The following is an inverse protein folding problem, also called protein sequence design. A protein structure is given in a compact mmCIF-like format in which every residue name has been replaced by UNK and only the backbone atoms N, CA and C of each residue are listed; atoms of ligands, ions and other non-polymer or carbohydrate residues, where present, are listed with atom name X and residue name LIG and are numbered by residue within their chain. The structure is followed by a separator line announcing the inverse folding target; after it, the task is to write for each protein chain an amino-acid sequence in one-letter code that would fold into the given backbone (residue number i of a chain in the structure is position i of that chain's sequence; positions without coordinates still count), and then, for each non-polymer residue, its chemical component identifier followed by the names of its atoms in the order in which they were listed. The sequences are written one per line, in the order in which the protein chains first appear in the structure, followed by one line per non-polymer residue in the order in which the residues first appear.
data_IF_197809165984
#
_entry.id   IF_197809165984
#
_cell.length_a   1.000
_cell.length_b   1.000
_cell.length_c   1.000
_cell.angle_alpha   90.00
_cell.angle_beta   90.00
_cell.angle_gamma   90.00
#
_symmetry.space_group_name_H-M   'P 1'
#
loop_
_entity.id
_entity.type
_entity.pdbx_description
1 polymer ?
#
# COMPACT_ATOMS: atom_id res chain seq x y z
N UNK A 1 12.08 -4.83 17.36
CA UNK A 1 11.60 -6.29 18.08
C UNK A 1 11.33 -6.36 19.56
N UNK A 2 11.89 -6.03 20.29
CA UNK A 2 11.34 -5.77 21.84
C UNK A 2 10.24 -4.85 22.51
N UNK A 3 10.25 -3.70 21.65
CA UNK A 3 8.62 -3.06 21.86
C UNK A 3 7.68 -4.43 20.90
N UNK A 4 8.04 -4.82 19.67
CA UNK A 4 6.59 -5.35 19.52
C UNK A 4 6.59 -6.96 20.00
N UNK A 5 7.65 -7.44 20.68
CA UNK A 5 7.65 -8.40 21.30
C UNK A 5 6.33 -7.92 23.06
N UNK A 6 6.92 -6.85 23.61
CA UNK A 6 6.50 -6.22 24.28
C UNK A 6 4.99 -5.67 24.34
N UNK A 7 4.10 -5.90 22.53
CA UNK A 7 3.21 -5.37 22.55
C UNK A 7 2.21 -6.67 22.48
N UNK A 8 2.99 -8.08 21.93
CA UNK A 8 2.45 -9.05 22.30
C UNK A 8 2.10 -9.73 23.25
N UNK A 9 2.66 -9.55 24.35
CA UNK A 9 2.27 -9.85 25.85
C UNK A 9 0.72 -9.08 25.95
N UNK A 10 0.53 -7.89 25.61
CA UNK A 10 -0.85 -7.52 25.84
C UNK A 10 -1.86 -8.16 24.83
N UNK A 11 -2.55 -9.62 25.09
CA UNK A 11 -2.75 -9.72 24.40
C UNK A 11 -4.57 -9.82 24.04
N UNK A 12 -5.22 -8.95 25.34
CA UNK A 12 -5.96 -8.17 25.02
C UNK A 12 -6.71 -7.46 24.27
N UNK A 13 -5.59 -6.43 23.48
CA UNK A 13 -5.44 -5.79 22.44
C UNK A 13 -4.83 -6.21 21.47
N UNK A 14 -3.79 -7.19 21.34
CA UNK A 14 -2.88 -7.43 19.82
C UNK A 14 -3.24 -9.09 19.47
N UNK A 15 -4.09 -10.05 20.18
CA UNK A 15 -4.37 -11.06 20.08
C UNK A 15 -5.12 -11.18 18.90
N UNK A 16 -6.18 -10.34 19.13
CA UNK A 16 -7.16 -9.78 18.33
C UNK A 16 -6.71 -9.68 16.98
N UNK A 17 -5.90 -8.64 16.42
CA UNK A 17 -4.88 -8.61 15.44
C UNK A 17 -4.30 -9.28 15.02
N UNK A 18 -3.44 -10.58 15.45
CA UNK A 18 -3.03 -11.81 15.06
C UNK A 18 -1.67 -11.59 15.56
N UNK A 19 -0.99 -10.52 16.91
CA UNK A 19 0.11 -10.66 17.38
C UNK A 19 0.30 -11.63 18.07
N UNK A 20 1.01 -12.74 17.79
CA UNK A 20 1.10 -13.72 18.94
C UNK A 20 2.94 -13.52 19.31
N UNK A 21 2.52 -14.17 20.68
CA UNK A 21 3.76 -13.82 21.70
C UNK A 21 4.90 -14.46 21.01
N UNK A 22 4.26 -15.92 20.70
CA UNK A 22 5.07 -17.26 20.30
C UNK A 22 5.91 -17.38 18.92
N UNK A 23 5.32 -16.33 18.09
CA UNK A 23 6.12 -16.47 16.65
C UNK A 23 7.14 -14.95 17.11
N UNK A 24 6.87 -13.90 17.75
CA UNK A 24 7.82 -12.81 17.86
C UNK A 24 8.76 -13.36 18.69
N UNK A 25 8.54 -13.88 19.64
CA UNK A 25 9.74 -14.90 20.45
C UNK A 25 10.51 -15.46 19.46
N UNK A 26 10.12 -16.29 18.89
CA UNK A 26 10.99 -17.11 18.09
C UNK A 26 11.65 -16.37 17.07
N UNK A 27 11.19 -15.07 16.77
CA UNK A 27 12.21 -14.55 15.32
C UNK A 27 12.75 -13.70 16.39
N UNK A 28 12.69 -13.56 17.39
CA UNK A 28 13.79 -12.57 18.25
C UNK A 28 14.72 -12.99 18.70
N UNK A 29 14.42 -14.38 18.86
CA UNK A 29 15.33 -15.93 19.03
C UNK A 29 16.55 -16.50 17.77
N UNK A 30 15.77 -16.26 17.31
CA UNK A 30 17.01 -16.57 15.52
C UNK A 30 17.47 -15.67 15.53
N UNK A 31 16.99 -13.90 15.52
CA UNK A 31 17.90 -12.41 15.20
C UNK A 31 19.39 -12.98 16.30
N UNK A 32 18.85 -13.54 17.63
CA UNK A 32 20.13 -13.54 18.82
C UNK A 32 20.80 -14.77 18.19
N UNK A 33 20.69 -15.69 17.92
CA UNK A 33 21.28 -16.87 17.36
C UNK A 33 22.01 -16.41 16.22
N UNK A 34 21.94 -15.76 15.27
CA UNK A 34 22.34 -15.60 13.97
C UNK A 34 23.25 -14.14 14.65
N UNK A 35 22.62 -13.84 15.18
CA UNK A 35 24.02 -12.09 16.43
C UNK A 35 24.92 -12.95 16.98
N UNK A 36 25.08 -14.21 17.94
CA UNK A 36 26.28 -14.85 17.96
C UNK A 36 26.92 -15.70 16.68
N UNK A 37 26.75 -16.25 16.03
CA UNK A 37 27.00 -16.76 14.89
C UNK A 37 28.16 -15.75 14.09
N UNK A 38 27.41 -14.77 13.98
CA UNK A 38 27.83 -13.40 13.40
C UNK A 38 29.11 -12.84 13.58
N UNK A 39 29.09 -13.03 15.34
CA UNK A 39 30.53 -12.73 16.15
C UNK A 39 31.28 -14.09 16.30
N UNK A 40 30.74 -15.24 16.18
CA UNK A 40 31.67 -16.11 15.76
C UNK A 40 32.52 -16.50 14.75
N UNK A 41 31.90 -15.79 13.44
CA UNK A 41 32.60 -15.67 12.07
C UNK A 41 33.50 -14.61 12.04
N UNK A 42 33.23 -13.56 13.18
CA UNK A 42 33.96 -12.28 12.58
C UNK A 42 35.67 -12.74 13.93
N UNK A 43 34.92 -13.43 14.63
CA UNK A 43 37.00 -14.20 15.49
C UNK A 43 37.35 -15.19 14.78
N UNK A 44 36.88 -15.91 13.90
CA UNK A 44 37.67 -16.92 13.09
C UNK A 44 37.91 -16.05 11.72
N UNK A 45 37.73 -15.19 11.49
CA UNK A 45 38.04 -14.50 9.83
C UNK A 45 39.06 -13.75 10.82
N UNK A 46 39.33 -13.07 11.85
CA UNK A 46 40.28 -12.11 12.65
C UNK A 46 41.37 -13.16 12.57
N UNK A 47 41.31 -14.12 13.19
CA UNK A 47 42.01 -15.48 13.66
C UNK A 47 43.11 -15.80 12.06
N UNK A 48 41.99 -16.26 10.92
CA UNK A 48 42.82 -16.50 9.94
C UNK A 48 43.20 -15.27 9.04
N UNK A 49 42.82 -14.09 9.11
CA UNK A 49 43.61 -13.22 8.80
C UNK A 49 45.13 -13.02 9.24
N UNK A 50 44.90 -12.88 10.47
CA UNK A 50 46.40 -12.76 10.88
C UNK A 50 47.27 -14.15 11.04
N UNK A 51 46.83 -15.02 10.78
CA UNK A 51 47.62 -16.47 10.32
C UNK A 51 48.25 -16.01 8.78
N UNK A 52 47.46 -15.26 7.79
CA UNK A 52 47.66 -15.28 6.41
C UNK A 52 48.86 -13.91 6.77
N UNK A 53 48.51 -13.07 7.28
CA UNK A 53 49.52 -11.87 7.21
C UNK A 53 50.71 -12.07 7.62
N UNK A 54 50.65 -13.13 8.86
CA UNK A 54 51.78 -13.78 9.31
C UNK A 54 52.31 -14.80 8.57
N UNK A 55 51.96 -15.41 7.60
CA UNK A 55 52.70 -16.20 6.57
C UNK A 55 53.33 -15.50 5.62
N UNK A 56 52.75 -14.54 4.86
CA UNK A 56 52.93 -13.38 3.97
C UNK A 56 54.74 -13.26 4.55
N UNK A 57 54.61 -12.52 5.56
CA UNK A 57 55.50 -12.00 6.11
C UNK A 57 56.62 -12.78 6.11
N UNK A 58 56.45 -14.12 6.85
CA UNK A 58 57.48 -14.94 6.54
C UNK A 58 58.12 -15.38 4.98
N UNK A 59 57.02 -15.45 4.23
CA UNK A 59 57.23 -15.83 2.74
C UNK A 59 57.92 -14.76 2.18
N UNK A 60 57.41 -13.48 2.17
CA UNK A 60 58.41 -12.22 1.20
C UNK A 60 59.66 -12.47 2.09
N UNK A 61 60.32 -12.45 3.47
CA UNK A 61 61.46 -12.56 4.12
C UNK A 61 62.40 -13.73 3.05
N UNK A 62 61.71 -14.84 2.88
CA UNK A 62 62.28 -15.92 2.38
C UNK A 62 62.97 -15.51 1.04
N UNK A 63 61.23 -14.80 -0.12
CA UNK A 63 61.71 -14.88 -1.27
C UNK A 63 62.96 -13.70 -1.45
N UNK A 64 63.23 -12.31 -0.44
CA UNK A 64 64.01 -11.42 -0.29
C UNK A 64 65.12 -11.75 -0.38
N UNK A 65 65.52 -12.63 1.01
CA UNK A 65 66.76 -13.63 1.01
C UNK A 65 67.28 -14.74 -0.33
N UNK A 66 66.28 -15.46 -0.74
CA UNK A 66 66.49 -15.82 -2.05
C UNK A 66 67.21 -14.74 -3.59
N UNK A 67 66.37 -13.59 -3.20
CA UNK A 67 66.46 -12.76 -4.17
C UNK A 67 67.92 -11.81 -3.85
N UNK A 68 69.03 -11.97 -2.55
CA UNK A 68 69.95 -11.39 -2.03
C UNK A 68 68.84 -9.69 -2.04
N UNK A 69 68.46 -9.61 -1.64
CA UNK A 69 67.50 -8.34 -1.19
C UNK A 69 67.62 -7.73 0.21
N UNK A 70 67.77 -6.45 0.58
CA UNK A 70 67.91 -5.81 2.05
C UNK A 70 66.92 -6.40 2.68
N UNK A 71 66.94 -7.11 3.83
CA UNK A 71 65.85 -7.47 4.81
C UNK A 71 65.94 -6.60 5.92
N UNK A 72 66.16 -5.72 6.09
CA UNK A 72 66.54 -5.32 7.63
C UNK A 72 65.17 -4.47 7.89
N UNK A 73 64.05 -4.08 6.71
CA UNK A 73 62.75 -3.12 7.28
C UNK A 73 61.63 -4.44 7.28
N UNK A 74 62.03 -5.86 6.91
CA UNK A 74 60.36 -6.58 7.24
C UNK A 74 60.02 -6.09 8.63
N UNK A 75 58.71 -7.22 8.43
CA UNK A 75 57.56 -7.23 9.62
C UNK A 75 58.29 -8.50 9.96
N UNK A 76 58.46 -8.53 11.71
CA UNK A 76 58.52 -9.75 12.55
C UNK A 76 57.43 -10.92 12.14
N UNK A 77 57.56 -11.85 11.84
CA UNK A 77 56.68 -13.37 11.94
C UNK A 77 57.05 -14.09 13.34
N UNK A 78 55.88 -14.46 13.57
CA UNK A 78 56.20 -16.21 14.07
C UNK A 78 56.42 -17.11 13.50
N UNK A 79 57.28 -17.90 14.04
CA UNK A 79 57.83 -19.30 13.26
C UNK A 79 56.54 -20.42 13.29
N UNK A 80 56.14 -20.39 14.53
CA UNK A 80 55.10 -21.12 14.98
C UNK A 80 53.67 -21.39 14.66
N UNK A 81 53.25 -19.72 14.25
CA UNK A 81 52.42 -19.38 13.44
C UNK A 81 52.16 -19.78 12.26
N UNK A 82 53.16 -20.23 11.68
CA UNK A 82 53.82 -20.45 10.23
C UNK A 82 53.39 -21.74 10.22
N UNK A 83 54.11 -22.58 11.59
CA UNK A 83 53.45 -24.08 11.09
C UNK A 83 52.24 -24.46 11.10
N UNK A 84 51.67 -24.15 12.51
CA UNK A 84 50.30 -24.18 12.43
C UNK A 84 49.42 -23.39 11.35
N UNK A 85 49.43 -22.57 10.33
CA UNK A 85 48.98 -22.11 9.08
C UNK A 85 49.32 -23.16 7.95
N UNK A 86 50.36 -23.96 7.93
CA UNK A 86 50.75 -25.15 7.30
C UNK A 86 50.21 -26.22 7.22
N UNK A 87 49.84 -26.47 8.63
CA UNK A 87 49.36 -27.72 8.94
C UNK A 87 47.70 -27.64 9.02
N UNK A 88 46.79 -26.48 9.08
CA UNK A 88 45.43 -26.66 9.04
C UNK A 88 44.77 -24.82 8.33
N UNK A 89 45.36 -24.44 7.66
CA UNK A 89 44.94 -23.24 7.08
C UNK A 89 45.45 -23.24 5.30
N UNK A 90 46.06 -24.02 5.33
CA UNK A 90 47.05 -24.19 3.93
C UNK A 90 46.17 -25.20 2.67
N UNK A 91 45.59 -25.91 3.33
CA UNK A 91 44.61 -26.85 2.31
C UNK A 91 43.28 -26.88 2.79
N UNK A 92 42.92 -25.95 3.92
CA UNK A 92 41.34 -26.10 4.59
C UNK A 92 41.38 -24.48 4.69
N UNK A 93 39.66 -24.41 4.17
CA UNK A 93 38.77 -23.01 4.56
C UNK A 93 38.38 -23.01 5.79
N UNK A 94 38.24 -22.51 7.26
CA UNK A 94 37.46 -22.51 8.14
C UNK A 94 36.39 -21.11 7.96
N UNK A 95 36.61 -20.57 6.89
CA UNK A 95 36.17 -19.25 6.94
C UNK A 95 34.57 -19.68 5.71
N UNK A 96 34.78 -20.41 4.71
CA UNK A 96 33.77 -20.87 3.88
C UNK A 96 33.27 -21.48 4.66
N UNK A 97 33.58 -22.91 5.37
CA UNK A 97 32.49 -23.64 6.08
C UNK A 97 31.31 -22.82 6.97
N UNK A 98 31.70 -21.87 7.56
CA UNK A 98 30.70 -20.97 8.11
C UNK A 98 29.71 -20.31 7.68
N UNK A 99 30.15 -19.89 5.91
CA UNK A 99 29.44 -19.05 5.15
C UNK A 99 28.13 -19.77 4.12
N UNK A 100 28.64 -21.21 3.50
CA UNK A 100 28.15 -21.71 2.23
C UNK A 100 26.91 -22.70 3.05
N UNK A 101 25.92 -22.64 2.35
CA UNK A 101 24.84 -23.56 2.51
C UNK A 101 25.83 -24.81 1.86
N UNK A 102 26.00 -25.95 2.79
CA UNK A 102 26.35 -26.92 2.53
C UNK A 102 25.58 -28.34 1.88
N UNK A 103 26.72 -28.42 0.93
CA UNK A 103 25.73 -29.56 -0.52
C UNK A 103 25.51 -30.94 0.36
N UNK A 104 25.16 -31.00 1.01
CA UNK A 104 24.92 -32.06 2.02
C UNK A 104 24.47 -31.67 3.77
N UNK A 105 23.37 -32.48 4.46
CA UNK A 105 23.20 -32.21 5.84
C UNK A 105 24.81 -32.39 7.10
N UNK A 106 25.81 -31.92 6.51
CA UNK A 106 27.31 -31.89 6.89
C UNK A 106 27.03 -30.85 7.97
N UNK A 107 26.71 -31.07 9.36
CA UNK A 107 26.81 -30.18 10.11
C UNK A 107 28.27 -29.69 10.79
N UNK A 108 28.49 -28.25 11.23
CA UNK A 108 29.68 -27.83 11.74
C UNK A 108 30.35 -28.95 12.79
N UNK A 109 31.56 -29.45 13.02
CA UNK A 109 32.04 -29.94 14.73
C UNK A 109 32.02 -29.00 15.20
N UNK A 110 31.43 -29.62 16.47
CA UNK A 110 31.55 -28.51 17.62
C UNK A 110 32.05 -29.40 18.55
N UNK A 111 32.95 -29.58 19.52
CA UNK A 111 33.40 -30.18 20.56
C UNK A 111 32.48 -30.06 21.30
N UNK A 112 31.87 -31.64 21.77
CA UNK A 112 30.68 -31.93 22.83
C UNK A 112 30.94 -30.93 24.05
N UNK A 113 31.90 -30.81 24.51
CA UNK A 113 32.44 -29.51 25.73
C UNK A 113 31.37 -28.10 25.89
N UNK A 114 31.37 -27.73 24.56
CA UNK A 114 30.72 -26.12 24.33
C UNK A 114 29.19 -26.89 24.08
N UNK A 115 28.83 -27.84 23.58
CA UNK A 115 27.67 -28.56 23.22
C UNK A 115 26.41 -28.54 24.43
N UNK A 116 27.55 -28.78 25.27
CA UNK A 116 26.90 -29.33 26.54
C UNK A 116 26.82 -27.88 27.46
N UNK A 117 27.66 -27.08 27.27
CA UNK A 117 27.46 -25.95 27.93
C UNK A 117 26.68 -25.22 27.42
N UNK A 118 26.38 -25.02 25.73
CA UNK A 118 25.22 -24.17 25.44
C UNK A 118 23.46 -24.89 25.64
N UNK A 119 23.82 -26.23 25.88
CA UNK A 119 22.46 -26.73 26.73
C UNK A 119 22.21 -26.36 28.07
N UNK A 120 23.34 -26.05 28.71
CA UNK A 120 23.31 -25.50 29.98
C UNK A 120 22.98 -24.79 30.07
N UNK A 121 22.67 -23.61 28.95
CA UNK A 121 22.57 -21.98 29.08
C UNK A 121 21.55 -22.10 28.86
N UNK A 122 20.83 -22.40 28.26
CA UNK A 122 18.86 -22.75 27.97
C UNK A 122 18.42 -22.99 29.60
N UNK A 123 18.60 -23.29 30.99
CA UNK A 123 18.49 -23.52 32.04
C UNK A 123 18.96 -22.07 32.61
N UNK A 124 19.36 -21.00 31.88
CA UNK A 124 19.93 -19.81 32.25
C UNK A 124 19.25 -18.84 31.70
N UNK A 125 18.11 -19.33 31.00
CA UNK A 125 17.14 -18.19 29.98
C UNK A 125 18.28 -17.73 28.55
N UNK A 126 18.89 -18.59 28.04
CA UNK A 126 19.62 -19.06 27.09
C UNK A 126 18.57 -19.08 25.68
N UNK A 127 19.29 -19.53 24.57
CA UNK A 127 18.21 -19.62 23.09
C UNK A 127 17.75 -21.68 23.96
N UNK A 128 16.50 -21.82 23.55
CA UNK A 128 16.00 -23.43 23.13
C UNK A 128 16.38 -24.05 22.04
N UNK A 129 16.66 -23.24 21.13
CA UNK A 129 17.80 -24.17 20.01
C UNK A 129 18.83 -24.25 20.59
N UNK A 130 19.46 -25.20 20.67
CA UNK A 130 21.11 -25.66 21.04
C UNK A 130 22.15 -26.12 19.75
N UNK A 131 21.31 -26.31 18.66
CA UNK A 131 21.88 -26.44 17.63
C UNK A 131 22.47 -25.10 16.75
N UNK A 132 21.90 -23.98 17.08
CA UNK A 132 22.61 -22.94 16.35
C UNK A 132 24.20 -23.01 15.92
N UNK A 133 24.78 -23.81 16.52
CA UNK A 133 25.83 -23.62 16.31
C UNK A 133 26.71 -24.90 15.49
N UNK A 134 26.36 -25.35 15.56
CA UNK A 134 26.19 -26.92 13.86
C UNK A 134 25.86 -26.07 12.96
N UNK A 135 25.36 -24.93 12.84
CA UNK A 135 24.70 -24.50 11.15
C UNK A 135 25.66 -23.55 11.00
N UNK A 136 25.47 -22.90 9.72
CA UNK A 136 26.55 -22.48 8.86
C UNK A 136 25.69 -20.89 9.25
N UNK A 137 26.01 -19.71 9.00
CA UNK A 137 25.76 -18.38 8.61
C UNK A 137 23.84 -18.28 7.61
N UNK A 138 24.58 -18.77 6.42
CA UNK A 138 23.73 -18.93 5.68
C UNK A 138 22.11 -19.77 6.40
N UNK A 139 22.18 -20.92 6.62
CA UNK A 139 21.35 -21.66 7.23
C UNK A 139 20.27 -20.21 8.54
N UNK A 140 21.24 -20.13 9.55
CA UNK A 140 20.68 -19.15 10.29
C UNK A 140 19.96 -17.90 9.71
N UNK A 141 20.50 -17.12 8.85
CA UNK A 141 19.86 -16.38 8.29
C UNK A 141 18.84 -16.86 7.68
N UNK A 142 18.56 -18.16 6.91
CA UNK A 142 17.39 -18.17 6.53
C UNK A 142 16.28 -18.66 7.39
N UNK A 143 16.53 -19.58 8.51
CA UNK A 143 16.15 -19.44 9.82
C UNK A 143 14.82 -18.60 10.46
N UNK A 144 16.31 -17.31 10.28
CA UNK A 144 15.52 -15.92 11.65
C UNK A 144 14.75 -15.66 9.88
N UNK A 145 15.43 -15.23 8.86
CA UNK A 145 14.23 -14.99 7.86
C UNK A 145 12.74 -15.47 7.33
N UNK A 146 12.61 -16.93 7.66
CA UNK A 146 11.05 -17.29 7.70
C UNK A 146 10.62 -17.31 8.95
N UNK A 147 11.14 -17.39 10.22
CA UNK A 147 10.07 -16.84 11.39
C UNK A 147 9.84 -15.30 11.25
N UNK A 148 10.24 -14.50 10.92
CA UNK A 148 10.02 -13.01 10.67
C UNK A 148 8.95 -13.12 9.74
N UNK A 149 9.12 -13.80 8.26
CA UNK A 149 8.37 -13.46 7.67
C UNK A 149 6.65 -13.97 8.05
N UNK A 150 7.15 -15.31 8.85
CA UNK A 150 5.74 -15.89 9.70
C UNK A 150 5.13 -15.22 10.40
N UNK A 151 5.98 -14.28 11.62
CA UNK A 151 5.18 -13.64 12.66
C UNK A 151 5.04 -12.56 11.42
N UNK A 152 5.13 -11.43 10.76
CA UNK A 152 4.60 -10.52 9.66
C UNK A 152 3.27 -10.99 9.12
N UNK A 153 3.28 -12.42 8.58
CA UNK A 153 2.41 -12.58 7.55
C UNK A 153 0.90 -12.85 8.72
N UNK A 154 1.41 -13.41 9.63
CA UNK A 154 0.15 -13.61 10.88
C UNK A 154 -0.86 -12.42 10.93
N UNK A 155 -0.42 -11.26 11.16
CA UNK A 155 -1.41 -10.02 11.36
C UNK A 155 -2.34 -9.62 9.65
N UNK A 156 -2.01 -9.79 8.90
CA UNK A 156 -2.31 -10.19 7.65
C UNK A 156 -3.46 -10.79 7.64
N UNK A 157 -3.46 -12.07 7.43
CA UNK A 157 -4.16 -13.87 7.11
C UNK A 157 -5.50 -13.63 8.52
N UNK A 158 -4.85 -12.87 9.73
CA UNK A 158 -5.72 -12.49 11.00
C UNK A 158 -6.68 -11.59 10.90
N UNK A 159 -6.31 -10.19 9.90
CA UNK A 159 -7.59 -9.18 9.68
C UNK A 159 -7.90 -9.68 8.30
N UNK A 160 -7.63 -10.15 7.38
CA UNK A 160 -8.33 -10.32 6.05
C UNK A 160 -9.02 -11.42 6.20
N UNK A 161 -8.91 -12.46 7.09
CA UNK A 161 -10.54 -13.23 7.51
C UNK A 161 -11.77 -12.69 8.74
N UNK A 162 -11.73 -11.51 8.69
CA UNK A 162 -12.32 -10.79 9.70
C UNK A 162 -12.66 -9.47 8.73
N UNK A 163 -12.32 -9.38 7.20
CA UNK A 163 -13.12 -8.19 6.45
C UNK A 163 -14.09 -9.25 6.13
N UNK A 164 -15.60 -8.98 6.17
CA UNK A 164 -16.38 -9.36 5.46
C UNK A 164 -16.80 -8.66 4.33
N UNK A 165 -17.72 -8.50 3.92
CA UNK A 165 -18.49 -8.09 2.60
C UNK A 165 -19.47 -7.78 3.32
N UNK A 166 -20.10 -7.07 3.58
CA UNK A 166 -21.21 -6.12 4.87
C UNK A 166 -22.23 -6.24 3.58
N UNK A 167 -22.11 -5.12 2.60
CA UNK A 167 -22.70 -4.90 1.57
C UNK A 167 -22.41 -5.03 0.05
N UNK A 168 -23.52 -5.23 -0.82
CA UNK A 168 -22.80 -5.02 -2.57
C UNK A 168 -23.97 -4.03 -3.12
N UNK A 169 -23.05 -3.33 -3.83
CA UNK A 169 -24.13 -2.58 -4.91
C UNK A 169 -23.86 -2.46 -6.54
N UNK A 170 -24.71 -3.45 -6.77
CA UNK A 170 -24.74 -3.92 -8.41
C UNK A 170 -24.77 -2.20 -9.03
N UNK A 171 -24.13 -1.37 -10.07
CA UNK A 171 -24.38 -0.48 -10.61
C UNK A 171 -25.28 -0.84 -11.80
N UNK A 172 -24.81 -1.31 -12.89
CA UNK A 172 -25.58 -1.60 -14.25
C UNK A 172 -24.67 -3.00 -14.44
N UNK A 173 -25.76 -3.77 -15.35
CA UNK A 173 -25.52 -4.48 -15.99
C UNK A 173 -24.88 -4.20 -17.34
N UNK A 174 -23.58 -4.76 -18.11
CA UNK A 174 -23.36 -4.12 -19.14
C UNK A 174 -23.25 -5.52 -20.15
N UNK A 175 -24.25 -5.30 -20.97
CA UNK A 175 -25.35 -6.12 -22.29
C UNK A 175 -24.28 -6.41 -23.53
N UNK A 176 -23.34 -5.32 -24.11
CA UNK A 176 -22.55 -5.54 -25.18
C UNK A 176 -21.43 -5.91 -24.91
N UNK A 177 -20.39 -6.83 -25.90
CA UNK A 177 -19.16 -6.48 -25.98
C UNK A 177 -18.13 -5.17 -26.28
N UNK A 178 -19.27 -4.48 -26.97
CA UNK A 178 -18.60 -2.75 -27.91
C UNK A 178 -18.49 -1.96 -26.30
N UNK A 179 -18.71 -2.07 -25.24
CA UNK A 179 -18.97 -1.51 -23.41
C UNK A 179 -16.90 -1.88 -23.39
N UNK A 180 -16.31 -3.06 -23.66
CA UNK A 180 -15.17 -3.42 -22.91
C UNK A 180 -14.08 -2.55 -23.21
N UNK A 181 -14.27 -1.62 -24.05
CA UNK A 181 -12.98 -0.62 -24.60
C UNK A 181 -13.50 0.73 -23.99
N UNK A 182 -14.84 1.41 -23.90
CA UNK A 182 -15.28 2.30 -23.54
C UNK A 182 -14.47 2.92 -21.82
N UNK A 183 -13.84 3.99 -21.48
CA UNK A 183 -13.86 4.40 -20.18
C UNK A 183 -15.18 5.00 -20.16
N UNK A 184 -16.02 4.49 -18.63
CA UNK A 184 -16.98 4.92 -18.09
C UNK A 184 -16.69 5.71 -16.65
N UNK A 185 -16.98 7.30 -16.68
CA UNK A 185 -16.26 8.11 -15.79
C UNK A 185 -16.85 7.10 -14.53
N UNK A 186 -16.74 7.66 -13.45
CA UNK A 186 -16.51 7.07 -12.15
C UNK A 186 -15.77 7.85 -10.97
N UNK A 187 -16.43 8.51 -10.12
CA UNK A 187 -15.43 8.75 -9.06
C UNK A 187 -16.54 8.09 -7.65
N UNK A 188 -15.53 8.13 -6.60
CA UNK A 188 -15.41 6.89 -5.62
C UNK A 188 -15.09 8.38 -4.10
N UNK A 189 -15.83 9.06 -3.56
CA UNK A 189 -14.59 9.65 -2.59
C UNK A 189 -16.02 9.77 -1.32
N UNK A 190 -15.08 10.39 -0.12
CA UNK A 190 -16.28 10.52 1.11
C UNK A 190 -15.86 11.92 1.61
N UNK A 191 -17.04 12.37 2.37
CA UNK A 191 -16.65 13.55 3.18
C UNK A 191 -16.93 13.34 4.27
N UNK A 192 -16.63 14.49 5.56
CA UNK A 192 -16.82 14.04 6.90
C UNK A 192 -17.93 14.98 6.86
N UNK A 193 -18.99 14.42 7.47
CA UNK A 193 -20.06 15.74 8.04
C UNK A 193 -19.77 16.25 9.06
N UNK A 194 -20.09 17.26 9.01
CA UNK A 194 -19.86 18.87 9.74
C UNK A 194 -20.88 18.82 11.04
N UNK A 195 -22.14 18.02 11.12
CA UNK A 195 -23.30 18.10 11.46
C UNK A 195 -23.02 17.53 12.39
N UNK A 196 -22.11 16.42 12.94
CA UNK A 196 -22.15 15.60 14.16
C UNK A 196 -21.18 15.93 15.67
N UNK A 197 -20.75 17.39 15.44
CA UNK A 197 -20.18 17.49 16.77
C UNK A 197 -20.98 18.17 17.88
N UNK A 198 -22.71 18.03 17.58
CA UNK A 198 -23.09 18.74 18.97
C UNK A 198 -24.07 17.68 19.45
N UNK A 199 -23.64 16.55 18.85
CA UNK A 199 -24.93 15.45 19.75
C UNK A 199 -24.43 13.94 19.81
N UNK A 200 -23.40 14.10 20.41
CA UNK A 200 -23.60 12.93 21.71
C UNK A 200 -21.92 12.37 22.77
N UNK A 201 -22.11 12.18 23.81
CA UNK A 201 -21.22 11.84 24.73
C UNK A 201 -20.61 10.40 24.86
N UNK A 202 -20.71 9.63 23.39
CA UNK A 202 -20.75 8.03 23.08
C UNK A 202 -19.65 8.18 21.92
N UNK A 203 -18.38 7.56 22.23
CA UNK A 203 -16.88 7.29 21.10
C UNK A 203 -17.71 7.60 19.81
N UNK A 204 -16.84 9.00 19.29
CA UNK A 204 -16.91 9.51 18.22
C UNK A 204 -16.49 8.40 17.12
N UNK A 205 -17.82 7.96 16.47
CA UNK A 205 -17.80 7.98 14.90
C UNK A 205 -18.24 9.20 14.46
N UNK A 206 -16.85 9.51 13.57
CA UNK A 206 -17.30 10.71 12.74
C UNK A 206 -17.99 10.21 11.56
N UNK A 207 -19.23 10.64 11.42
CA UNK A 207 -19.83 10.21 10.08
C UNK A 207 -19.32 10.83 9.19
N UNK A 208 -19.15 9.76 7.99
CA UNK A 208 -18.37 9.92 6.63
C UNK A 208 -19.97 9.36 5.80
N UNK A 209 -19.88 10.81 4.81
CA UNK A 209 -20.89 10.27 4.00
C UNK A 209 -20.10 10.31 2.83
N UNK A 210 -20.56 8.51 1.77
CA UNK A 210 -19.59 8.20 1.02
C UNK A 210 -20.43 8.65 -0.14
N UNK A 211 -19.54 9.10 -1.35
CA UNK A 211 -20.35 9.42 -2.74
C UNK A 211 -20.07 8.44 -3.92
N UNK A 212 -20.76 7.73 -5.19
CA UNK A 212 -20.69 7.16 -5.52
C UNK A 212 -20.87 7.57 -7.07
N UNK A 213 -20.77 8.60 -7.80
CA UNK A 213 -20.69 9.24 -9.08
C UNK A 213 -20.29 8.35 -10.38
N UNK A 214 -21.15 8.37 -11.08
CA UNK A 214 -21.01 7.21 -12.32
C UNK A 214 -21.84 7.35 -13.68
N UNK A 215 -20.99 7.45 -15.16
CA UNK A 215 -22.12 7.33 -15.94
C UNK A 215 -22.34 6.30 -16.11
N UNK A 216 -24.07 5.96 -16.49
CA UNK A 216 -24.66 5.34 -16.78
C UNK A 216 -25.23 5.10 -18.37
N UNK A 217 -24.43 3.74 -18.86
CA UNK A 217 -24.85 3.51 -20.20
C UNK A 217 -25.88 3.60 -20.76
N UNK A 218 -26.33 4.34 -21.65
CA UNK A 218 -27.91 4.59 -23.02
C UNK A 218 -28.33 3.37 -22.63
N UNK A 219 -27.47 2.22 -23.40
CA UNK A 219 -28.25 1.02 -23.25
C UNK A 219 -29.61 0.32 -21.83
N UNK A 220 -29.30 1.05 -20.72
CA UNK A 220 -29.44 0.55 -19.74
C UNK A 220 -30.91 0.75 -18.89
N UNK A 221 -31.36 2.17 -19.73
CA UNK A 221 -32.97 2.92 -19.58
C UNK A 221 -33.20 3.10 -21.26
N UNK A 222 -34.41 2.65 -21.37
CA UNK A 222 -35.36 2.45 -22.89
C UNK A 222 -35.47 4.39 -22.75
N UNK A 223 -35.96 5.26 -22.05
CA UNK A 223 -36.71 6.57 -22.15
C UNK A 223 -35.63 7.57 -21.87
N UNK A 224 -34.14 7.34 -21.44
CA UNK A 224 -33.19 8.40 -20.69
C UNK A 224 -31.98 7.81 -21.24
N UNK A 225 -31.36 8.55 -22.21
CA UNK A 225 -29.69 8.65 -22.35
C UNK A 225 -28.88 9.64 -21.66
N UNK A 226 -27.77 8.69 -22.09
CA UNK A 226 -26.85 10.24 -21.20
C UNK A 226 -27.11 11.18 -19.98
N UNK A 227 -27.37 9.66 -19.07
CA UNK A 227 -27.15 9.86 -17.42
C UNK A 227 -26.33 9.58 -16.74
N UNK A 228 -26.01 10.70 -15.09
CA UNK A 228 -25.02 10.24 -14.60
C UNK A 228 -25.69 9.79 -13.35
N UNK A 229 -25.38 8.44 -12.87
CA UNK A 229 -25.84 8.75 -10.94
C UNK A 229 -25.25 9.05 -10.15
N UNK A 230 -25.52 9.75 -8.99
CA UNK A 230 -24.77 10.03 -7.93
C UNK A 230 -25.57 9.57 -7.11
N UNK A 231 -25.13 8.53 -6.03
CA UNK A 231 -25.54 7.77 -4.98
C UNK A 231 -25.06 7.96 -3.96
N UNK A 232 -24.99 8.58 -2.63
CA UNK A 232 -24.93 8.69 -1.68
C UNK A 232 -24.91 7.77 -0.08
N UNK A 233 -24.33 7.47 0.63
CA UNK A 233 -24.44 7.27 2.05
C UNK A 233 -24.83 5.51 1.56
N UNK A 234 -23.86 5.07 1.41
CA UNK A 234 -23.86 3.37 0.75
C UNK A 234 -22.68 2.74 1.89
N UNK A 235 -21.58 3.41 2.93
CA UNK A 235 -20.74 2.65 3.56
C UNK A 235 -21.50 2.56 4.57
N UNK A 236 -22.28 3.02 5.30
CA UNK A 236 -22.92 3.37 6.57
C UNK A 236 -24.33 2.43 6.31
N UNK A 237 -25.13 2.57 5.16
CA UNK A 237 -26.19 2.24 5.54
C UNK A 237 -26.80 0.83 6.48
N UNK A 238 -26.47 0.31 7.18
CA UNK A 238 -26.68 -1.15 7.96
C UNK A 238 -26.60 -0.40 9.56
N UNK A 239 -26.02 0.51 9.66
CA UNK A 239 -25.67 1.08 11.00
C UNK A 239 -26.82 2.55 10.99
N UNK A 240 -27.12 2.95 9.83
CA UNK A 240 -27.60 4.35 9.35
C UNK A 240 -29.35 3.73 9.56
N UNK A 241 -29.77 2.55 9.13
CA UNK A 241 -30.84 2.14 8.74
C UNK A 241 -31.41 2.00 10.44
N UNK A 242 -30.59 2.07 11.55
CA UNK A 242 -31.45 2.48 13.21
C UNK A 242 -31.53 3.56 13.21
N UNK A 243 -30.79 4.68 12.66
CA UNK A 243 -30.56 5.97 12.87
C UNK A 243 -31.61 7.01 12.18
N UNK A 244 -32.17 5.96 10.76
CA UNK A 244 -32.95 6.84 9.95
C UNK A 244 -32.53 7.40 8.94
N UNK A 245 -30.85 7.49 8.45
CA UNK A 245 -30.50 7.48 7.56
C UNK A 245 -30.67 6.64 6.46
N UNK A 246 -31.01 6.66 5.25
CA UNK A 246 -31.15 5.79 4.03
C UNK A 246 -29.76 5.90 2.40
N UNK A 247 -29.72 4.90 1.94
CA UNK A 247 -29.11 4.87 1.14
C UNK A 247 -29.70 5.84 0.13
N UNK A 248 -29.18 7.18 -0.38
CA UNK A 248 -30.07 8.21 -1.08
C UNK A 248 -29.30 8.18 -2.74
N UNK A 249 -29.91 8.35 -3.69
CA UNK A 249 -29.31 8.69 -5.06
C UNK A 249 -30.42 9.69 -5.93
N UNK A 250 -29.76 9.97 -7.25
CA UNK A 250 -30.46 10.96 -7.81
C UNK A 250 -29.70 10.78 -9.58
N UNK A 251 -30.45 10.67 -10.60
CA UNK A 251 -30.05 10.80 -12.00
C UNK A 251 -30.10 11.84 -12.48
N UNK A 252 -28.45 12.32 -13.04
CA UNK A 252 -28.28 14.05 -13.82
C UNK A 252 -28.28 13.78 -15.24
N UNK A 253 -28.74 13.99 -15.84
CA UNK A 253 -29.12 13.99 -17.35
C UNK A 253 -28.10 15.23 -18.14
N UNK A 254 -27.41 14.83 -18.88
CA UNK A 254 -25.85 15.59 -19.30
C UNK A 254 -27.46 16.69 -20.69
N UNK A 255 -27.02 17.76 -20.72
CA UNK A 255 -28.00 18.59 -22.00
C UNK A 255 -27.44 17.80 -23.36
N UNK A 256 -28.64 17.78 -23.98
CA UNK A 256 -28.40 17.33 -25.51
C UNK A 256 -27.14 18.26 -26.19
N UNK A 257 -26.47 17.24 -26.76
CA UNK A 257 -25.39 17.62 -27.57
C UNK A 257 -23.93 17.83 -26.85
N UNK A 258 -24.19 16.94 -25.82
CA UNK A 258 -23.05 17.01 -24.62
C UNK A 258 -22.54 15.72 -24.23
N UNK A 259 -22.03 15.51 -24.04
CA UNK A 259 -21.11 14.00 -23.09
C UNK A 259 -20.73 14.26 -22.06
N UNK A 260 -20.92 13.20 -20.70
CA UNK A 260 -19.41 13.66 -19.60
C UNK A 260 -18.52 12.86 -20.22
N UNK A 261 -17.20 13.33 -19.77
CA UNK A 261 -16.13 12.71 -20.23
C UNK A 261 -15.44 12.19 -18.81
N UNK A 262 -15.56 13.06 -17.86
CA UNK A 262 -15.12 12.14 -16.51
C UNK A 262 -15.92 13.35 -15.34
N UNK A 263 -15.81 12.74 -14.28
CA UNK A 263 -16.51 13.51 -12.94
C UNK A 263 -15.52 13.32 -11.73
N UNK A 264 -15.19 14.28 -10.73
CA UNK A 264 -14.67 14.19 -9.71
C UNK A 264 -15.42 15.04 -8.27
N UNK A 265 -15.53 14.33 -7.27
CA UNK A 265 -16.09 15.00 -6.23
C UNK A 265 -14.68 15.83 -5.92
N UNK A 266 -15.05 17.33 -5.90
CA UNK A 266 -14.43 18.33 -5.09
C UNK A 266 -15.01 18.80 -3.95
N UNK A 267 -13.87 19.80 -3.00
CA UNK A 267 -14.25 20.22 -1.98
C UNK A 267 -15.85 20.42 -1.60
N UNK A 268 -16.25 20.55 -0.05
CA UNK A 268 -17.24 21.18 0.14
C UNK A 268 -18.67 20.62 -0.62
N UNK A 269 -18.98 18.86 -1.07
CA UNK A 269 -19.57 18.05 -1.15
C UNK A 269 -20.21 18.97 -2.98
N UNK A 270 -18.53 19.68 -3.43
CA UNK A 270 -19.34 19.56 -5.01
C UNK A 270 -18.69 18.72 -5.69
N UNK A 271 -19.03 18.36 -6.75
CA UNK A 271 -19.08 17.21 -8.15
C UNK A 271 -18.59 18.40 -8.93
N UNK A 272 -17.70 18.06 -9.72
CA UNK A 272 -16.87 18.88 -10.52
C UNK A 272 -17.04 17.63 -12.02
N UNK A 273 -17.74 18.36 -13.20
CA UNK A 273 -17.86 17.62 -14.19
C UNK A 273 -17.57 17.85 -15.10
N UNK A 274 -16.17 17.21 -16.08
CA UNK A 274 -16.47 17.72 -17.84
C UNK A 274 -16.92 16.99 -18.39
N UNK A 275 -17.52 18.29 -19.41
CA UNK A 275 -18.61 17.60 -20.41
C UNK A 275 -17.40 18.31 -21.86
N UNK A 276 -18.11 17.00 -22.73
CA UNK A 276 -17.35 17.48 -24.16
C UNK A 276 -18.81 17.83 -25.22
N UNK A 277 -18.46 18.92 -25.90
CA UNK A 277 -19.73 18.79 -27.08
C UNK A 277 -19.48 17.52 -28.10
N UNK A 278 -20.62 16.91 -28.04
CA UNK A 278 -21.00 16.31 -29.58
C UNK A 278 -20.52 16.72 -30.77
N UNK A 279 -19.87 16.63 -31.46
CA UNK A 279 -19.40 17.12 -33.12
C UNK A 279 -20.01 16.55 -33.74
N UNK A 280 -21.04 17.86 -34.65
CA UNK A 280 -21.70 17.37 -35.82
C UNK A 280 -20.80 17.91 -37.40
N UNK A 281 -19.58 18.43 -36.93
CA UNK A 281 -18.89 18.87 -38.13
C UNK A 281 -17.41 18.88 -37.75
N UNK A 282 -16.49 18.29 -38.87
CA UNK A 282 -14.81 17.89 -39.03
C UNK A 282 -14.07 19.34 -38.47
N UNK A 283 -14.79 20.39 -38.36
CA UNK A 283 -13.72 21.82 -38.41
C UNK A 283 -13.77 22.72 -37.21
N UNK A 284 -14.51 22.53 -36.07
CA UNK A 284 -14.60 22.93 -34.57
C UNK A 284 -13.18 22.12 -33.94
N UNK A 285 -12.44 23.70 -33.44
CA UNK A 285 -11.68 22.88 -32.53
C UNK A 285 -12.58 22.75 -30.98
N UNK A 286 -12.93 21.26 -30.54
CA UNK A 286 -13.52 20.90 -30.01
C UNK A 286 -14.15 21.96 -28.71
N UNK A 287 -15.10 22.38 -28.72
CA UNK A 287 -15.32 23.10 -27.41
C UNK A 287 -15.98 21.72 -25.83
N UNK A 288 -15.00 22.06 -25.10
CA UNK A 288 -15.32 21.48 -23.42
C UNK A 288 -15.86 22.72 -22.57
N UNK A 289 -16.56 22.26 -21.40
CA UNK A 289 -17.21 22.39 -20.67
C UNK A 289 -16.27 22.25 -18.94
N UNK A 290 -16.18 22.73 -17.70
CA UNK A 290 -16.54 22.26 -16.75
C UNK A 290 -17.47 23.06 -15.91
N UNK A 291 -18.44 22.09 -15.22
CA UNK A 291 -19.32 22.20 -14.28
C UNK A 291 -19.68 21.92 -13.35
N UNK A 292 -19.31 22.81 -12.30
CA UNK A 292 -19.49 22.52 -10.51
C UNK A 292 -20.79 22.59 -10.15
N UNK A 293 -21.52 21.68 -10.16
CA UNK A 293 -22.67 21.33 -8.85
C UNK A 293 -22.50 21.18 -7.34
N UNK A 294 -23.35 21.88 -6.48
CA UNK A 294 -23.54 21.46 -5.29
C UNK A 294 -24.22 20.58 -4.89
N UNK A 295 -23.47 19.15 -4.14
CA UNK A 295 -24.17 18.58 -3.95
C UNK A 295 -25.97 18.67 -2.82
N UNK A 296 -25.72 18.95 -2.11
CA UNK A 296 -26.87 19.89 -1.27
C UNK A 296 -27.65 19.93 -1.54
N UNK A 297 -27.65 21.16 -3.04
CA UNK A 297 -28.36 21.56 -4.04
C UNK A 297 -29.35 20.54 -4.45
N UNK A 298 -28.83 19.05 -4.72
CA UNK A 298 -29.25 18.29 -5.65
C UNK A 298 -30.75 17.45 -5.02
N UNK A 299 -31.91 17.27 -5.20
CA UNK A 299 -33.01 16.59 -5.26
C UNK A 299 -32.51 15.02 -4.60
N UNK A 300 -31.48 14.56 -4.35
CA UNK A 300 -31.85 13.23 -3.68
C UNK A 300 -32.75 12.57 -2.92
N UNK A 301 -33.36 11.32 -3.84
CA UNK A 301 -34.12 10.36 -3.73
C UNK A 301 -33.84 9.27 -2.45
N UNK A 302 -34.55 8.45 -1.29
CA UNK A 302 -33.94 7.90 -0.92
C UNK A 302 -34.19 6.65 -1.63
N UNK A 303 -33.54 5.56 -1.91
CA UNK A 303 -33.46 4.22 -2.39
C UNK A 303 -33.67 3.11 -1.30
N UNK A 304 -35.14 2.94 -1.86
CA UNK A 304 -35.38 1.85 -0.82
C UNK A 304 -34.81 0.58 -0.95
N UNK A 305 -34.05 -0.23 -0.02
CA UNK A 305 -33.06 -0.67 0.16
C UNK A 305 -34.26 -2.41 0.22
N UNK A 306 -33.57 -3.09 -1.42
CA UNK A 306 -34.66 -3.96 -1.32
C UNK A 306 -33.35 -5.54 -1.24
N UNK A 307 -34.01 -6.24 -0.76
CA UNK A 307 -33.41 -7.72 -0.48
C UNK A 307 -32.59 -8.22 -1.68
N UNK A 308 -31.47 -9.38 -1.90
CA UNK A 308 -30.96 -9.61 -2.76
C UNK A 308 -31.54 -9.67 -4.37
N UNK A 309 -32.82 -10.42 -4.20
CA UNK A 309 -33.53 -11.15 -5.62
C UNK A 309 -33.67 -9.73 -5.89
N UNK A 310 -34.14 -8.50 -6.08
CA UNK A 310 -34.80 -7.02 -7.05
C UNK A 310 -33.44 -6.69 -7.49
N UNK A 311 -32.39 -7.04 -8.34
CA UNK A 311 -31.12 -6.36 -8.38
C UNK A 311 -30.58 -5.09 -8.83
N UNK A 312 -31.63 -4.48 -9.49
CA UNK A 312 -31.20 -2.67 -9.71
C UNK A 312 -31.87 -1.83 -9.45
N UNK A 313 -31.15 -1.26 -7.90
CA UNK A 313 -31.82 -0.12 -7.09
C UNK A 313 -32.09 1.06 -7.94
N UNK A 314 -31.13 1.36 -9.20
CA UNK A 314 -31.14 2.54 -9.81
C UNK A 314 -32.37 2.59 -10.87
N UNK A 315 -33.36 1.48 -10.76
CA UNK A 315 -34.56 2.03 -11.61
C UNK A 315 -35.33 2.11 -10.58
N UNK A 316 -35.23 3.00 -9.49
CA UNK A 316 -36.56 3.37 -8.74
C UNK A 316 -36.08 4.62 -9.18
N UNK A 317 -34.77 5.36 -9.41
CA UNK A 317 -34.31 6.48 -9.56
C UNK A 317 -35.26 7.26 -11.20
N UNK A 318 -35.48 6.50 -11.78
CA UNK A 318 -35.92 7.10 -12.97
C UNK A 318 -37.26 8.08 -13.13
N UNK A 319 -38.10 8.07 -11.88
CA UNK A 319 -38.93 9.17 -11.61
C UNK A 319 -38.01 10.62 -10.92
N UNK A 320 -36.65 10.29 -10.61
CA UNK A 320 -35.73 11.21 -10.37
C UNK A 320 -34.72 11.65 -10.86
N UNK A 321 -34.84 12.12 -12.29
CA UNK A 321 -33.62 12.83 -12.77
C UNK A 321 -34.10 14.53 -12.73
N UNK A 322 -32.57 14.75 -12.88
CA UNK A 322 -32.72 16.49 -13.56
C UNK A 322 -32.00 16.33 -14.10
N UNK A 323 -32.93 17.53 -15.09
CA UNK A 323 -32.14 17.87 -16.23
C UNK A 323 -31.05 18.77 -15.95
N UNK A 324 -29.81 18.90 -16.43
CA UNK A 324 -28.50 19.75 -16.07
C UNK A 324 -28.82 20.60 -17.43
N UNK A 325 -28.64 22.24 -17.05
CA UNK A 325 -28.78 23.17 -17.86
C UNK A 325 -27.16 23.92 -17.56
N UNK A 326 -26.94 24.72 -19.18
CA UNK A 326 -25.76 24.56 -19.65
C UNK A 326 -25.72 26.49 -19.36
N UNK A 327 -26.93 27.23 -18.74
CA UNK A 327 -27.07 28.41 -18.29
C UNK A 327 -26.65 28.92 -16.88
N UNK A 328 -25.73 27.74 -16.35
CA UNK A 328 -25.39 28.40 -14.46
C UNK A 328 -24.29 28.67 -14.85
N UNK A 329 -24.38 29.87 -13.64
CA UNK A 329 -22.98 30.59 -13.56
C UNK A 329 -21.79 30.37 -12.86
N UNK A 330 -21.72 28.50 -12.86
CA UNK A 330 -20.56 27.64 -12.49
C UNK A 330 -20.16 27.21 -13.51
N UNK A 331 -20.31 27.17 -14.60
CA UNK A 331 -19.95 26.81 -16.05
C UNK A 331 -18.78 27.77 -16.58
N UNK A 332 -17.23 26.83 -16.90
CA UNK A 332 -16.52 27.12 -17.44
C UNK A 332 -16.02 26.71 -18.60
N UNK A 333 -15.86 27.48 -19.73
CA UNK A 333 -15.67 27.18 -20.96
C UNK A 333 -13.85 26.55 -20.94
N UNK A 334 -13.47 25.72 -22.03
CA UNK A 334 -12.38 25.25 -22.27
C UNK A 334 -11.93 25.18 -23.63
N UNK A 335 -11.61 25.84 -24.65
CA UNK A 335 -11.19 25.88 -25.72
C UNK A 335 -10.72 24.83 -26.65
N UNK A 336 -10.71 23.74 -25.94
CA UNK A 336 -9.71 22.26 -26.64
C UNK A 336 -11.08 21.09 -26.08
N UNK A 337 -11.73 20.02 -26.80
CA UNK A 337 -11.64 18.78 -26.41
C UNK A 337 -10.84 18.55 -25.40
N UNK A 338 -11.47 17.91 -24.36
CA UNK A 338 -11.05 17.08 -23.36
C UNK A 338 -11.25 15.75 -23.55
N UNK A 339 -10.46 14.94 -22.69
CA UNK A 339 -9.79 13.41 -22.04
C UNK A 339 -9.60 13.10 -20.83
N UNK A 340 -10.04 12.05 -20.29
CA UNK A 340 -10.08 11.49 -19.35
C UNK A 340 -8.58 11.08 -19.02
N UNK A 341 -7.50 11.37 -17.57
CA UNK A 341 -8.40 11.88 -16.46
C UNK A 341 -8.95 13.59 -16.02
N UNK A 342 -9.85 13.87 -15.10
CA UNK A 342 -10.10 14.90 -14.50
C UNK A 342 -9.35 14.82 -13.35
N UNK A 343 -8.47 15.70 -12.46
CA UNK A 343 -7.67 15.75 -11.16
C UNK A 343 -8.40 17.16 -10.63
N UNK A 344 -8.93 16.51 -9.28
CA UNK A 344 -9.19 18.15 -8.49
C UNK A 344 -8.61 17.75 -7.02
N UNK A 345 -8.06 19.15 -6.50
CA UNK A 345 -7.30 18.87 -5.40
C UNK A 345 -8.45 20.37 -4.31
N UNK A 346 -8.30 19.86 -3.08
CA UNK A 346 -8.84 20.63 -2.27
C UNK A 346 -8.14 21.63 -2.04
N UNK A 347 -7.01 21.96 -2.44
CA UNK A 347 -6.38 23.87 -2.86
C UNK A 347 -7.01 24.48 -4.07
N UNK A 348 -8.17 24.47 -4.12
CA UNK A 348 -8.82 25.14 -5.32
C UNK A 348 -8.19 25.28 -6.77
N UNK A 349 -8.09 23.90 -7.22
CA UNK A 349 -7.09 23.61 -8.55
C UNK A 349 -8.03 22.58 -8.78
N UNK A 350 -8.29 22.54 -10.56
CA UNK A 350 -8.23 21.31 -11.30
C UNK A 350 -7.62 21.07 -12.71
N UNK A 351 -6.89 20.14 -12.94
CA UNK A 351 -6.07 19.65 -13.92
C UNK A 351 -6.80 19.05 -15.03
N UNK A 352 -6.89 19.12 -15.83
CA UNK A 352 -7.57 18.49 -17.17
C UNK A 352 -7.04 18.18 -18.78
N UNK A 353 -7.50 17.36 -18.84
CA UNK A 353 -6.18 17.09 -20.24
C UNK A 353 -7.19 17.07 -21.66
N UNK A 354 -6.35 17.84 -22.46
CA UNK A 354 -7.10 18.26 -23.66
C UNK A 354 -6.75 17.04 -24.46
N UNK A 355 -7.06 17.00 -25.62
CA UNK A 355 -7.39 15.89 -26.38
C UNK A 355 -5.42 15.62 -27.30
N UNK A 356 -4.82 16.75 -27.38
CA UNK A 356 -3.39 16.66 -27.66
C UNK A 356 -2.59 16.28 -26.49
N UNK A 357 -3.58 15.42 -25.52
CA UNK A 357 -2.40 15.43 -24.47
C UNK A 357 -1.31 16.30 -23.34
N UNK A 358 -2.08 17.53 -23.20
CA UNK A 358 -1.75 18.51 -22.94
C UNK A 358 -2.63 18.89 -21.67
N UNK A 359 -2.26 19.20 -20.61
CA UNK A 359 -2.34 19.05 -19.26
C UNK A 359 -2.78 20.61 -18.97
N UNK A 360 -4.14 21.05 -18.78
CA UNK A 360 -4.65 22.58 -18.82
C UNK A 360 -5.15 22.56 -16.77
N UNK A 361 -4.66 23.92 -16.35
CA UNK A 361 -4.25 23.54 -15.27
C UNK A 361 -5.20 25.07 -14.82
N UNK A 362 -6.73 24.77 -14.19
CA UNK A 362 -7.81 26.07 -13.35
C UNK A 362 -8.13 26.17 -11.79
N UNK A 363 -8.24 27.50 -11.73
CA UNK A 363 -8.29 27.63 -10.43
C UNK A 363 -10.00 27.45 -9.92
N UNK A 364 -10.17 26.74 -9.33
CA UNK A 364 -11.74 26.84 -9.15
C UNK A 364 -12.17 27.67 -8.26
N UNK A 365 -11.48 28.43 -7.38
CA UNK A 365 -11.71 28.96 -6.75
C UNK A 365 -11.88 30.97 -7.08
N UNK A 366 -11.24 31.06 -8.27
CA UNK A 366 -11.20 32.82 -8.95
C UNK A 366 -11.93 33.55 -8.57
N UNK A 367 -13.43 32.55 -8.82
CA UNK A 367 -14.96 33.69 -9.37
C UNK A 367 -15.16 34.61 -7.94
N UNK A 368 -14.68 33.63 -6.57
CA UNK A 368 -15.33 34.76 -5.51
C UNK A 368 -14.96 36.33 -5.49
N UNK A 369 -13.61 36.35 -6.08
CA UNK A 369 -12.96 37.95 -6.02
C UNK A 369 -13.72 38.94 -6.51
N UNK A 370 -14.30 38.84 -7.59
CA UNK A 370 -14.36 39.59 -8.54
C UNK A 370 -16.05 40.62 -8.45
N UNK A 371 -17.27 40.36 -7.28
CA UNK A 371 -17.93 40.74 -6.55
C UNK A 371 -17.48 41.79 -5.54
N UNK A 372 -17.28 42.61 -5.57
CA UNK A 372 -17.19 44.38 -4.49
C UNK A 372 -15.71 45.25 -5.34
N UNK A 373 -16.39 45.79 -5.97
CA UNK A 373 -15.89 47.80 -6.10
C UNK A 373 -16.73 48.51 -7.05
N UNK A 374 -17.65 48.63 -7.13
CA UNK A 374 -18.41 49.14 -7.75
C UNK A 374 -19.86 50.00 -6.85
N UNK A 375 -19.13 51.11 -5.79
CA UNK A 375 -19.64 52.00 -5.36
C UNK A 375 -20.07 53.49 -6.83
#
# INVERSE_FOLDING_TARGET
MGELRGLSRWRSRYLGIGLYETLVDNAVERAGMLLVQVERFIRVLSSVLQQFANFFSWLLKCIKQLMSEPSDQLLTYNSELVVVFLKFLYDQDPVMQLLDLPEADEEIDIDSETMQRVRELVQFGGFGDSEYLQRTLAEEFQQMEHSFREAAQMPFSTISKKILCKNLLPLFPLTSVSASTRYIPISLSFYEDASEFTSSNQTHEVGFTDYISFQIPDESFLDVTNCIAVVRGFMNYLSNVKQGRSLEGILLCVPPGYYCVDLALYKEHQIVMLLNKMNDTRENLGDAWMMILQADDLPFVHISGTTWENNWELYQLKDSILHLEMENEKIRSIPHAVVPPLSVSGRGVACVLAARKRALVYILDEDEDEISDSE
#
